data_IF_360696140975
#
_entry.id   IF_360696140975
#
_cell.length_a   1.000
_cell.length_b   1.000
_cell.length_c   1.000
_cell.angle_alpha   90.00
_cell.angle_beta   90.00
_cell.angle_gamma   90.00
#
_symmetry.space_group_name_H-M   'P 1'
#
loop_
_entity.id
_entity.type
_entity.pdbx_description
1 polymer ?
#
# COMPACT_ATOMS: atom_id res chain seq x y z
N UNK A 1 7.82 18.89 11.40
CA UNK A 1 8.35 17.90 11.10
C UNK A 1 8.88 16.15 11.69
N UNK A 2 9.04 16.60 12.76
CA UNK A 2 9.79 15.63 13.85
C UNK A 2 8.53 14.59 14.34
N UNK A 3 6.91 14.95 14.19
CA UNK A 3 6.10 13.72 15.17
C UNK A 3 5.78 12.48 14.58
N UNK A 4 6.34 12.41 13.14
CA UNK A 4 5.69 10.83 12.89
C UNK A 4 6.71 9.81 12.91
N UNK A 5 8.25 10.37 12.79
CA UNK A 5 9.40 9.18 12.58
C UNK A 5 9.37 9.19 14.25
N UNK A 6 9.30 10.05 15.42
CA UNK A 6 8.71 9.75 16.88
C UNK A 6 8.35 8.51 16.88
N UNK A 7 6.91 8.83 16.62
CA UNK A 7 5.55 8.07 17.15
C UNK A 7 5.97 6.92 16.52
N UNK A 8 6.23 6.59 14.91
CA UNK A 8 6.81 5.68 14.45
C UNK A 8 8.05 4.66 15.66
N UNK A 9 9.22 5.26 15.60
CA UNK A 9 9.91 4.71 16.75
C UNK A 9 9.57 3.81 18.01
N UNK A 10 8.59 4.83 18.77
CA UNK A 10 8.13 4.20 19.72
C UNK A 10 7.48 3.24 19.53
N UNK A 11 6.61 3.07 18.50
CA UNK A 11 5.47 2.10 18.28
C UNK A 11 6.45 0.58 18.06
N UNK A 12 7.64 1.00 17.12
CA UNK A 12 8.51 -0.02 16.90
C UNK A 12 9.41 -0.60 18.26
N UNK A 13 9.77 0.37 19.22
CA UNK A 13 10.35 0.25 20.69
C UNK A 13 9.40 -0.74 21.71
N UNK A 14 8.18 -0.67 21.29
CA UNK A 14 7.28 -1.11 22.34
C UNK A 14 7.11 -2.92 21.89
N UNK A 15 7.29 -3.27 20.59
CA UNK A 15 7.13 -4.74 20.48
C UNK A 15 8.40 -5.30 20.87
N UNK A 16 9.58 -4.76 21.45
CA UNK A 16 10.48 -5.79 21.75
C UNK A 16 10.08 -5.95 23.15
N UNK A 17 9.52 -5.25 24.35
CA UNK A 17 9.06 -5.89 25.55
C UNK A 17 8.46 -7.11 25.36
N UNK A 18 7.22 -6.71 24.00
CA UNK A 18 6.13 -7.87 23.33
C UNK A 18 7.09 -8.96 23.16
N UNK A 19 7.55 -9.00 22.53
CA UNK A 19 8.65 -10.23 22.30
C UNK A 19 9.15 -10.93 23.48
N UNK A 20 10.31 -10.20 24.15
CA UNK A 20 10.24 -11.07 25.71
C UNK A 20 9.11 -11.61 26.68
N UNK A 21 8.15 -10.56 26.65
CA UNK A 21 7.41 -11.14 27.47
C UNK A 21 6.10 -12.31 26.84
N UNK A 22 6.10 -12.03 25.46
CA UNK A 22 5.86 -13.42 25.05
C UNK A 22 6.74 -14.77 24.97
N UNK A 23 8.09 -14.50 25.34
CA UNK A 23 9.05 -15.29 26.00
C UNK A 23 8.61 -16.21 26.87
N UNK A 24 8.73 -15.16 28.00
CA UNK A 24 8.30 -15.54 29.27
C UNK A 24 7.06 -15.97 29.33
N UNK A 25 6.15 -16.27 28.60
CA UNK A 25 5.03 -16.37 28.54
C UNK A 25 4.83 -17.79 27.87
N UNK A 26 5.96 -18.12 26.70
CA UNK A 26 5.87 -19.38 26.22
C UNK A 26 6.54 -20.38 27.20
N UNK A 27 7.61 -19.80 27.84
CA UNK A 27 8.90 -20.67 28.52
C UNK A 27 8.11 -20.94 29.92
N UNK A 28 7.20 -19.58 30.55
CA UNK A 28 6.30 -20.16 31.36
C UNK A 28 5.18 -21.47 31.54
N UNK A 29 5.19 -21.65 30.20
CA UNK A 29 3.56 -22.66 29.93
C UNK A 29 3.56 -23.75 30.51
N UNK A 30 4.85 -24.36 30.25
CA UNK A 30 4.94 -25.59 31.15
C UNK A 30 4.50 -25.85 33.26
N UNK A 31 4.54 -24.68 33.25
CA UNK A 31 4.85 -24.69 34.57
C UNK A 31 2.87 -23.83 35.22
N UNK A 32 2.66 -23.06 34.44
CA UNK A 32 1.20 -22.97 34.46
C UNK A 32 0.08 -23.84 34.06
N UNK A 33 0.81 -25.44 32.99
CA UNK A 33 0.06 -26.10 32.66
C UNK A 33 -0.09 -27.22 33.95
N UNK A 34 1.00 -27.40 34.79
CA UNK A 34 1.45 -28.35 35.95
C UNK A 34 0.62 -27.83 37.23
N UNK A 35 -0.17 -26.12 37.15
CA UNK A 35 -0.67 -25.73 38.23
C UNK A 35 0.09 -25.22 39.59
N UNK A 36 1.54 -25.04 38.84
CA UNK A 36 2.48 -25.10 39.82
C UNK A 36 3.04 -22.88 39.44
N UNK A 37 2.47 -22.81 38.71
CA UNK A 37 2.92 -20.71 38.48
C UNK A 37 1.65 -20.24 39.22
N UNK A 38 1.93 -19.04 39.69
CA UNK A 38 0.96 -17.80 40.82
C UNK A 38 0.50 -17.05 39.62
N UNK A 39 -1.38 -18.12 39.88
CA UNK A 39 -2.14 -17.21 38.99
C UNK A 39 -2.32 -15.56 38.81
N UNK A 40 -1.69 -15.06 39.72
CA UNK A 40 -1.53 -13.75 39.68
C UNK A 40 -0.92 -13.12 39.26
N UNK A 41 0.07 -13.66 39.14
CA UNK A 41 1.80 -13.25 37.91
C UNK A 41 1.48 -13.18 36.37
N UNK A 42 0.63 -14.66 35.94
CA UNK A 42 0.03 -14.61 34.80
C UNK A 42 -0.56 -14.07 34.35
N UNK A 43 -2.22 -13.30 35.43
CA UNK A 43 -2.85 -12.52 35.22
C UNK A 43 -2.19 -11.23 34.95
N UNK A 44 -1.46 -10.63 35.50
CA UNK A 44 -0.71 -9.35 35.66
C UNK A 44 0.45 -9.22 33.75
N UNK A 45 0.90 -10.64 33.73
CA UNK A 45 1.64 -10.35 32.11
C UNK A 45 0.85 -10.53 31.06
N UNK A 46 -0.66 -11.13 31.17
CA UNK A 46 -1.72 -10.88 30.72
C UNK A 46 -1.80 -9.59 29.59
N UNK A 47 -2.23 -9.25 31.15
CA UNK A 47 -3.39 -7.57 31.49
C UNK A 47 -1.78 -6.53 30.53
N UNK A 48 -0.29 -6.62 31.26
CA UNK A 48 0.47 -6.03 30.40
C UNK A 48 0.53 -6.09 28.74
N UNK A 49 0.41 -7.13 28.20
CA UNK A 49 0.26 -7.67 26.88
C UNK A 49 -0.67 -6.91 26.50
N UNK A 50 -1.69 -7.40 26.66
CA UNK A 50 -2.66 -6.60 26.31
C UNK A 50 -2.92 -5.25 26.37
N UNK A 51 -2.44 -4.50 27.23
CA UNK A 51 -2.14 -3.58 27.62
C UNK A 51 -1.21 -2.25 26.44
N UNK A 52 0.17 -3.00 26.37
CA UNK A 52 1.08 -3.22 25.26
C UNK A 52 0.72 -3.14 23.65
N UNK A 53 -0.58 -3.86 23.55
CA UNK A 53 -0.89 -4.56 22.43
C UNK A 53 -1.85 -3.03 21.99
N UNK A 54 -2.88 -2.78 22.77
CA UNK A 54 -3.77 -1.49 22.46
C UNK A 54 -2.83 -0.34 22.26
N UNK A 55 -1.70 -0.10 23.24
CA UNK A 55 -0.95 1.23 23.28
C UNK A 55 0.01 1.13 21.57
N UNK A 56 0.50 -0.35 21.48
CA UNK A 56 0.77 -0.61 20.13
C UNK A 56 -0.09 0.35 18.75
N UNK A 57 -1.39 -0.87 18.97
CA UNK A 57 -2.18 0.00 17.88
C UNK A 57 -2.67 1.20 17.82
N UNK A 58 -3.31 1.76 19.18
CA UNK A 58 -3.31 3.79 18.95
C UNK A 58 -1.78 4.24 18.72
N UNK A 59 -0.77 4.40 19.38
CA UNK A 59 0.71 5.17 18.65
C UNK A 59 0.68 4.86 16.88
N UNK A 60 -0.04 3.21 16.65
CA UNK A 60 0.56 3.13 15.29
C UNK A 60 -0.77 4.03 14.47
N UNK A 61 -2.03 4.35 14.45
CA UNK A 61 -2.77 4.67 14.04
C UNK A 61 -2.72 6.63 14.26
N UNK A 62 -2.38 6.89 15.26
CA UNK A 62 -1.88 8.42 15.58
C UNK A 62 -0.68 8.73 14.51
N UNK A 63 0.42 7.58 14.58
CA UNK A 63 1.53 7.46 13.56
C UNK A 63 1.11 8.17 12.20
N UNK A 64 -0.05 6.81 11.72
CA UNK A 64 -0.55 6.59 9.81
C UNK A 64 -1.49 7.68 9.88
N UNK A 65 -1.97 8.72 10.78
CA UNK A 65 -2.90 9.51 10.81
C UNK A 65 -1.81 11.16 10.06
N UNK A 66 -1.31 10.69 11.17
CA UNK A 66 -0.72 12.27 11.15
C UNK A 66 0.65 12.25 9.90
N UNK A 67 0.88 10.89 9.29
CA UNK A 67 1.65 10.58 8.31
C UNK A 67 0.89 10.96 6.77
N UNK A 68 -0.51 10.55 6.88
CA UNK A 68 -1.55 10.80 5.84
C UNK A 68 -2.41 12.10 5.83
N UNK A 69 -1.72 12.98 6.88
CA UNK A 69 -2.05 14.28 6.87
C UNK A 69 -0.84 15.47 5.59
N UNK A 70 -0.13 14.77 6.97
CA UNK A 70 1.14 15.81 6.55
C UNK A 70 1.44 15.21 4.72
N UNK A 71 1.45 13.75 4.47
CA UNK A 71 1.25 13.68 2.89
C UNK A 71 0.77 14.56 2.36
N UNK A 72 -0.49 14.58 2.74
CA UNK A 72 -2.02 15.17 1.73
C UNK A 72 -1.66 16.49 1.75
N UNK A 73 -0.89 17.38 2.89
CA UNK A 73 -0.85 18.91 2.71
C UNK A 73 0.34 19.12 1.67
N UNK A 74 1.54 18.42 1.88
CA UNK A 74 2.79 18.89 1.11
C UNK A 74 2.35 18.39 -0.72
N UNK A 75 1.18 17.50 -0.66
CA UNK A 75 1.00 17.36 -1.99
C UNK A 75 0.14 18.38 -2.73
N UNK A 76 -0.45 18.88 -1.98
CA UNK A 76 -1.45 19.91 -2.52
C UNK A 76 -0.58 20.92 -2.69
N UNK A 77 0.43 21.63 -2.16
CA UNK A 77 1.28 22.62 -1.61
C UNK A 77 2.06 22.25 -3.21
N UNK A 78 2.69 21.16 -3.45
CA UNK A 78 3.53 20.64 -4.63
C UNK A 78 2.04 20.93 -6.18
N UNK A 79 1.12 20.61 -5.50
CA UNK A 79 0.35 20.37 -7.14
C UNK A 79 -0.05 21.94 -7.10
N UNK A 80 -0.09 23.10 -6.00
CA UNK A 80 -0.02 24.75 -6.43
C UNK A 80 0.88 25.33 -7.56
N UNK A 81 2.31 24.68 -6.64
CA UNK A 81 3.47 25.15 -7.10
C UNK A 81 3.80 24.93 -8.73
N UNK A 82 3.32 23.27 -9.15
CA UNK A 82 3.33 23.12 -10.47
C UNK A 82 2.27 23.31 -11.19
N UNK A 83 0.99 23.62 -10.71
CA UNK A 83 0.08 24.62 -11.24
C UNK A 83 0.93 26.26 -11.65
N UNK A 84 1.48 26.97 -11.03
CA UNK A 84 1.92 28.19 -11.38
C UNK A 84 2.89 28.04 -12.30
N UNK A 85 3.29 27.17 -12.48
CA UNK A 85 4.79 26.72 -13.11
C UNK A 85 4.26 26.53 -14.52
N UNK A 86 3.14 25.56 -14.39
CA UNK A 86 2.70 25.12 -15.88
C UNK A 86 2.01 26.25 -16.80
N UNK A 87 1.09 27.40 -15.66
CA UNK A 87 0.45 28.73 -16.16
C UNK A 87 1.43 29.73 -17.15
N UNK A 88 2.88 29.44 -17.01
CA UNK A 88 3.79 30.10 -16.90
C UNK A 88 4.14 29.70 -18.38
N UNK A 89 4.02 28.60 -18.95
CA UNK A 89 4.97 28.10 -19.61
C UNK A 89 4.54 28.44 -21.14
N UNK A 90 5.49 28.67 -21.99
CA UNK A 90 5.11 29.30 -23.68
C UNK A 90 4.28 27.91 -24.46
N UNK A 91 3.22 29.01 -25.03
CA UNK A 91 2.16 28.25 -25.87
C UNK A 91 3.10 26.82 -27.25
N UNK A 92 4.25 27.08 -27.51
CA UNK A 92 4.87 26.18 -27.79
C UNK A 92 4.99 24.61 -27.11
N UNK A 93 4.85 24.73 -25.98
CA UNK A 93 4.90 23.17 -25.63
C UNK A 93 3.47 22.94 -24.98
N UNK A 94 2.84 23.23 -25.43
CA UNK A 94 1.05 22.72 -25.16
C UNK A 94 0.93 21.85 -26.35
N UNK A 95 1.77 21.73 -27.98
CA UNK A 95 1.58 20.66 -28.34
C UNK A 95 1.79 19.63 -28.65
N UNK A 96 0.85 18.63 -28.64
CA UNK A 96 0.74 17.24 -28.15
C UNK A 96 0.14 16.50 -27.22
N UNK A 97 -0.56 17.21 -26.17
CA UNK A 97 -1.33 16.38 -24.78
C UNK A 97 -2.46 17.25 -24.68
N UNK A 98 -3.24 16.30 -24.45
CA UNK A 98 -4.85 16.96 -24.06
C UNK A 98 -4.58 17.46 -23.33
N UNK A 99 -5.43 18.77 -22.92
CA UNK A 99 -6.09 19.37 -21.84
C UNK A 99 -5.94 18.53 -20.15
N UNK A 100 -6.71 17.57 -20.72
CA UNK A 100 -7.44 16.18 -19.55
C UNK A 100 -6.22 15.41 -19.23
N UNK A 101 -5.48 15.41 -20.23
CA UNK A 101 -4.05 14.66 -19.53
C UNK A 101 -3.18 14.95 -18.74
N UNK A 102 -2.88 16.41 -19.36
CA UNK A 102 -2.20 17.49 -17.80
C UNK A 102 -3.17 17.97 -16.90
N UNK A 103 -4.07 17.83 -16.63
CA UNK A 103 -5.21 17.76 -15.24
C UNK A 103 -4.79 16.42 -14.16
N UNK A 104 -4.87 15.42 -15.06
CA UNK A 104 -4.89 14.37 -14.42
C UNK A 104 -3.62 14.45 -14.04
N UNK A 105 -2.69 13.84 -14.76
CA UNK A 105 -0.94 14.23 -14.21
C UNK A 105 -0.61 14.83 -13.05
N UNK A 106 -1.14 16.05 -13.46
CA UNK A 106 -0.86 17.24 -11.92
C UNK A 106 -1.55 16.88 -10.64
N UNK A 107 -3.03 16.47 -11.35
CA UNK A 107 -3.64 15.51 -9.73
C UNK A 107 -3.14 14.59 -9.43
N UNK A 108 -2.91 13.48 -10.32
CA UNK A 108 -2.37 12.10 -9.44
C UNK A 108 -0.74 12.00 -9.44
N UNK A 109 -0.14 12.66 -10.36
CA UNK A 109 1.55 12.59 -9.88
C UNK A 109 2.03 13.17 -9.25
N UNK A 110 1.62 14.78 -8.63
CA UNK A 110 2.10 15.08 -7.76
C UNK A 110 1.52 14.85 -6.05
N UNK A 111 0.66 14.03 -6.03
CA UNK A 111 0.10 13.51 -4.78
C UNK A 111 1.09 11.73 -4.59
N UNK A 112 1.34 11.24 -5.41
CA UNK A 112 2.10 10.05 -5.22
C UNK A 112 3.62 10.66 -5.34
N UNK A 113 4.45 11.20 -5.98
CA UNK A 113 5.91 12.19 -5.76
C UNK A 113 5.55 13.16 -4.18
N UNK A 114 4.77 13.79 -3.50
CA UNK A 114 4.64 14.13 -2.49
C UNK A 114 4.45 13.14 -1.64
N UNK A 115 4.03 12.24 -1.37
CA UNK A 115 3.95 10.87 -0.82
C UNK A 115 5.40 10.40 -0.67
N UNK A 116 6.26 10.20 -1.75
CA UNK A 116 7.66 9.59 -2.27
C UNK A 116 8.37 10.58 -1.89
N UNK A 117 8.53 11.77 -1.82
CA UNK A 117 9.78 12.28 -1.42
C UNK A 117 9.34 13.00 0.15
N UNK A 118 8.35 12.84 0.83
CA UNK A 118 8.39 13.17 2.42
C UNK A 118 8.78 11.84 2.97
N UNK A 119 7.88 10.47 2.40
CA UNK A 119 7.28 9.74 3.33
C UNK A 119 8.19 7.84 2.88
N UNK A 120 8.69 7.97 1.80
CA UNK A 120 9.60 6.24 1.34
C UNK A 120 10.76 6.54 1.54
N UNK A 121 11.43 7.35 1.49
CA UNK A 121 12.57 7.45 2.18
C UNK A 121 12.91 7.13 3.63
N UNK A 122 12.22 8.20 4.24
CA UNK A 122 12.30 7.91 6.13
C UNK A 122 11.65 6.80 6.54
N UNK A 123 10.67 6.32 5.58
CA UNK A 123 10.00 5.31 6.05
C UNK A 123 11.06 3.59 5.53
N UNK A 124 11.53 4.10 4.67
CA UNK A 124 13.14 2.88 4.56
C UNK A 124 14.11 3.18 5.48
N UNK A 125 14.60 4.28 5.67
CA UNK A 125 15.54 3.87 6.63
C UNK A 125 15.32 3.51 7.97
N UNK A 126 13.77 3.99 8.83
CA UNK A 126 13.39 3.43 10.02
C UNK A 126 12.91 1.98 9.87
N UNK A 127 12.57 1.49 8.74
CA UNK A 127 12.27 -0.06 8.65
C UNK A 127 14.01 -0.76 8.50
N UNK A 128 14.58 -0.12 7.99
CA UNK A 128 16.38 -0.77 8.01
C UNK A 128 16.37 -0.65 9.33
N UNK A 129 16.37 0.04 10.24
CA UNK A 129 16.57 0.26 11.29
C UNK A 129 15.92 -0.47 12.36
N UNK A 130 14.75 -0.43 12.19
CA UNK A 130 13.51 -1.29 13.29
C UNK A 130 14.22 -3.02 12.20
N UNK A 131 14.40 -3.22 11.41
CA UNK A 131 14.55 -4.90 10.65
C UNK A 131 16.51 -4.89 11.56
N UNK A 132 17.31 -3.98 11.86
CA UNK A 132 18.43 -4.53 12.37
C UNK A 132 18.02 -4.55 13.72
N UNK A 133 17.36 -3.69 14.53
CA UNK A 133 17.32 -3.78 15.98
C UNK A 133 16.72 -4.98 16.07
N UNK A 134 15.60 -5.64 15.50
CA UNK A 134 14.66 -6.73 15.79
C UNK A 134 15.72 -7.92 15.28
N UNK A 135 16.22 -7.87 14.05
CA UNK A 135 17.17 -9.20 13.72
C UNK A 135 17.95 -9.17 15.02
N UNK A 136 18.67 -8.21 15.52
CA UNK A 136 19.76 -8.29 16.86
C UNK A 136 18.89 -8.88 17.83
N UNK A 137 18.16 -8.43 18.32
CA UNK A 137 17.32 -8.97 19.89
C UNK A 137 17.29 -10.10 19.64
N UNK A 138 17.03 -11.03 18.14
CA UNK A 138 16.61 -12.40 17.40
C UNK A 138 17.62 -12.67 17.35
N UNK A 139 18.86 -12.23 17.38
CA UNK A 139 20.06 -13.21 17.35
C UNK A 139 20.53 -13.10 18.41
N UNK A 140 20.26 -12.35 19.52
CA UNK A 140 20.99 -12.57 21.23
C UNK A 140 19.36 -13.55 21.76
N UNK A 141 18.62 -13.55 21.19
CA UNK A 141 17.51 -15.08 21.75
C UNK A 141 17.77 -16.32 21.62
N UNK A 142 18.25 -16.52 20.00
CA UNK A 142 18.58 -17.66 19.37
C UNK A 142 18.77 -17.53 18.22
N UNK A 143 20.29 -17.70 17.77
CA UNK A 143 20.97 -17.52 16.64
C UNK A 143 20.61 -18.70 15.27
N UNK A 144 20.16 -20.01 15.98
CA UNK A 144 19.20 -21.15 15.44
C UNK A 144 18.14 -20.83 14.38
N UNK A 145 17.70 -20.02 15.51
CA UNK A 145 16.17 -19.52 14.65
C UNK A 145 16.29 -18.22 13.87
N UNK A 146 17.25 -17.48 14.16
CA UNK A 146 17.31 -16.58 13.00
C UNK A 146 17.62 -17.08 11.54
N UNK A 147 19.14 -18.23 11.59
CA UNK A 147 19.36 -18.98 10.53
C UNK A 147 17.94 -19.46 10.05
N UNK A 148 17.41 -20.41 10.29
CA UNK A 148 16.38 -20.62 10.15
C UNK A 148 15.49 -19.59 9.28
N UNK A 149 14.97 -18.58 9.89
CA UNK A 149 14.30 -17.43 9.24
C UNK A 149 14.75 -17.42 7.87
N UNK A 150 16.22 -16.46 8.07
CA UNK A 150 16.82 -16.68 6.64
C UNK A 150 16.85 -16.95 5.65
N UNK A 151 17.04 -18.84 5.79
CA UNK A 151 17.12 -19.86 4.93
C UNK A 151 15.17 -19.85 4.81
N UNK A 152 13.96 -19.52 5.01
CA UNK A 152 13.16 -19.65 4.56
C UNK A 152 12.65 -18.36 3.79
N UNK A 153 13.23 -17.09 3.66
CA UNK A 153 13.20 -15.88 3.44
C UNK A 153 13.42 -16.36 1.79
N UNK A 154 14.37 -16.86 1.41
CA UNK A 154 14.68 -17.32 -0.54
C UNK A 154 13.65 -18.03 -1.17
N UNK A 155 13.17 -18.83 -0.10
CA UNK A 155 11.79 -20.20 -0.51
C UNK A 155 10.80 -19.34 -0.77
N UNK A 156 10.34 -18.04 0.08
CA UNK A 156 9.13 -17.41 0.40
C UNK A 156 9.38 -16.37 -1.04
N UNK A 157 10.38 -16.20 -1.15
CA UNK A 157 10.41 -14.92 -2.21
C UNK A 157 10.60 -15.74 -3.82
N UNK A 158 10.88 -17.08 -3.80
CA UNK A 158 11.24 -17.45 -5.12
C UNK A 158 9.11 -17.81 -5.27
N UNK A 159 8.75 -18.28 -4.39
CA UNK A 159 7.33 -18.28 -4.59
C UNK A 159 6.33 -16.79 -4.74
N UNK A 160 6.67 -15.85 -4.36
CA UNK A 160 5.96 -14.39 -4.36
C UNK A 160 6.52 -13.80 -5.95
N UNK A 161 7.73 -14.03 -6.47
CA UNK A 161 8.35 -13.49 -7.30
C UNK A 161 7.57 -14.58 -8.75
N UNK A 162 7.04 -15.47 -8.36
CA UNK A 162 6.22 -16.43 -9.96
C UNK A 162 4.59 -15.82 -9.59
N UNK A 163 4.06 -15.45 -8.34
CA UNK A 163 2.61 -14.60 -8.19
C UNK A 163 2.76 -13.04 -8.58
N UNK A 164 3.60 -12.34 -8.34
CA UNK A 164 4.02 -10.91 -9.06
C UNK A 164 4.14 -10.85 -10.39
N UNK A 165 5.23 -11.63 -11.07
CA UNK A 165 5.10 -11.45 -12.22
C UNK A 165 3.57 -11.86 -13.04
N UNK A 166 3.39 -12.93 -12.72
CA UNK A 166 1.56 -12.88 -12.99
C UNK A 166 0.61 -12.00 -12.88
N UNK A 167 1.05 -11.13 -12.02
CA UNK A 167 -0.12 -9.92 -11.21
C UNK A 167 0.44 -8.26 -12.38
N UNK A 168 1.58 -8.92 -11.94
CA UNK A 168 2.13 -7.44 -12.76
C UNK A 168 1.79 -7.16 -14.86
N UNK A 169 1.77 -8.50 -15.13
CA UNK A 169 1.13 -8.45 -16.77
C UNK A 169 0.07 -8.33 -17.16
N UNK A 170 -0.93 -8.91 -16.05
CA UNK A 170 -2.15 -8.52 -16.14
C UNK A 170 -2.72 -7.10 -15.58
N UNK A 171 -2.00 -6.46 -14.65
CA UNK A 171 -1.78 -5.36 -14.56
C UNK A 171 -1.80 -4.21 -15.45
N UNK A 172 -0.81 -4.17 -16.18
CA UNK A 172 -0.46 -3.42 -17.41
C UNK A 172 -1.79 -3.96 -18.58
N UNK A 173 -1.68 -4.49 -18.36
CA UNK A 173 -3.03 -5.37 -19.82
C UNK A 173 -4.41 -4.24 -19.21
N UNK A 174 -4.99 -4.91 -18.09
CA UNK A 174 -5.91 -3.68 -17.20
C UNK A 174 -6.10 -2.24 -17.56
N UNK A 175 -5.01 -1.51 -17.36
CA UNK A 175 -4.82 -0.44 -17.39
C UNK A 175 -4.99 0.10 -19.00
N UNK A 176 -4.35 -0.71 -19.79
CA UNK A 176 -4.64 -0.38 -21.52
C UNK A 176 -6.01 -0.07 -21.95
N UNK A 177 -6.82 -1.48 -21.50
CA UNK A 177 -8.13 -1.87 -21.51
C UNK A 177 -9.26 0.06 -20.93
N UNK A 178 -8.46 -0.07 -19.58
CA UNK A 178 -9.25 0.85 -18.77
C UNK A 178 -9.04 2.20 -19.51
N UNK A 179 -7.83 2.70 -20.02
CA UNK A 179 -7.74 3.77 -20.89
C UNK A 179 -8.59 3.60 -21.79
N UNK A 180 -8.40 2.80 -22.61
CA UNK A 180 -9.32 2.82 -23.83
C UNK A 180 -10.76 2.86 -23.26
N UNK A 181 -11.41 2.18 -22.49
CA UNK A 181 -12.67 2.83 -22.08
C UNK A 181 -13.28 3.88 -21.73
N UNK A 182 -12.13 4.94 -20.83
CA UNK A 182 -11.92 6.38 -20.41
C UNK A 182 -12.31 6.58 -21.44
N UNK A 183 -10.85 6.68 -22.55
CA UNK A 183 -10.64 7.43 -23.92
C UNK A 183 -11.98 7.48 -24.54
N UNK A 184 -12.91 6.53 -25.01
CA UNK A 184 -14.24 6.64 -25.44
C UNK A 184 -15.37 7.01 -24.90
N UNK A 185 -15.27 7.24 -23.77
CA UNK A 185 -16.75 7.90 -22.64
C UNK A 185 -16.33 9.37 -23.04
N UNK A 186 -14.67 9.47 -22.54
CA UNK A 186 -14.42 11.25 -23.21
C UNK A 186 -15.16 11.20 -24.58
N UNK A 187 -14.74 10.84 -25.49
CA UNK A 187 -15.38 11.20 -26.97
C UNK A 187 -16.69 11.27 -27.20
N UNK A 188 -17.43 10.28 -26.31
CA UNK A 188 -18.88 9.84 -26.24
C UNK A 188 -19.64 11.22 -25.47
N UNK A 189 -19.20 11.29 -24.14
CA UNK A 189 -19.29 12.96 -23.76
C UNK A 189 -19.16 13.63 -24.02
N UNK A 190 -17.91 13.93 -25.06
CA UNK A 190 -17.73 15.29 -25.91
C UNK A 190 -18.81 15.47 -26.88
N UNK A 191 -18.98 14.80 -27.53
CA UNK A 191 -20.26 14.27 -29.00
C UNK A 191 -21.22 14.21 -28.63
N UNK A 192 -21.67 14.41 -27.36
CA UNK A 192 -23.17 13.80 -26.89
C UNK A 192 -24.03 15.14 -26.96
N UNK A 193 -24.29 16.15 -27.55
CA UNK A 193 -25.20 16.54 -28.39
C UNK A 193 -25.13 16.39 -29.94
N UNK A 194 -24.12 16.04 -30.48
CA UNK A 194 -24.42 15.98 -31.40
C UNK A 194 -25.17 14.87 -31.92
N UNK A 195 -24.53 14.08 -31.10
CA UNK A 195 -25.11 11.84 -31.01
C UNK A 195 -26.66 12.11 -30.67
N UNK A 196 -27.31 13.23 -30.00
CA UNK A 196 -28.48 13.53 -29.07
C UNK A 196 -29.43 14.34 -30.80
N UNK A 197 -28.63 15.39 -31.62
CA UNK A 197 -29.30 15.52 -32.53
C UNK A 197 -29.35 15.11 -33.72
N UNK A 198 -28.53 14.02 -33.86
CA UNK A 198 -28.74 13.09 -35.11
C UNK A 198 -29.38 12.10 -34.55
N UNK A 199 -29.83 11.60 -33.43
CA UNK A 199 -30.69 10.11 -33.47
C UNK A 199 -30.27 9.28 -33.16
N UNK A 200 -28.43 9.17 -32.77
CA UNK A 200 -28.25 7.85 -32.94
C UNK A 200 -27.26 7.76 -32.09
N UNK A 201 -28.07 7.59 -30.65
CA UNK A 201 -27.98 7.60 -29.73
C UNK A 201 -27.82 5.98 -28.90
N UNK A 202 -28.42 5.62 -29.89
CA UNK A 202 -28.65 3.50 -29.49
C UNK A 202 -27.43 2.73 -30.25
N UNK A 203 -26.80 3.18 -31.13
CA UNK A 203 -25.75 3.21 -31.89
C UNK A 203 -24.71 3.79 -31.39
N UNK A 204 -24.01 4.55 -30.73
CA UNK A 204 -23.27 5.34 -29.97
C UNK A 204 -23.30 4.66 -28.23
N UNK A 205 -24.21 3.74 -27.71
CA UNK A 205 -23.87 3.77 -26.57
C UNK A 205 -23.70 1.95 -26.57
N UNK A 206 -23.71 1.62 -27.99
CA UNK A 206 -23.33 0.27 -27.78
C UNK A 206 -21.37 -0.43 -27.62
N UNK A 207 -20.82 1.01 -28.42
CA UNK A 207 -19.72 1.21 -28.24
C UNK A 207 -18.77 0.97 -26.41
N UNK A 208 -19.43 1.93 -25.77
CA UNK A 208 -18.85 1.30 -24.62
C UNK A 208 -19.10 0.12 -23.61
N UNK A 209 -20.53 -0.17 -23.91
CA UNK A 209 -21.06 -1.89 -23.61
C UNK A 209 -20.39 -3.07 -24.08
N UNK A 210 -19.81 -2.60 -25.05
CA UNK A 210 -18.82 -3.52 -26.25
C UNK A 210 -17.43 -3.91 -25.04
N UNK A 211 -16.67 -2.66 -24.89
CA UNK A 211 -15.65 -2.41 -24.01
C UNK A 211 -15.71 -2.85 -23.06
N UNK A 212 -17.06 -2.99 -22.00
CA UNK A 212 -17.39 -3.59 -20.77
C UNK A 212 -17.20 -4.77 -20.69
N UNK A 213 -17.65 -5.44 -22.10
CA UNK A 213 -18.47 -6.87 -21.90
C UNK A 213 -17.09 -7.69 -22.43
N UNK A 214 -15.84 -6.81 -22.89
CA UNK A 214 -14.71 -7.80 -23.36
C UNK A 214 -13.66 -7.55 -21.65
N UNK A 215 -14.21 -6.31 -21.01
CA UNK A 215 -13.04 -6.53 -19.68
C UNK A 215 -13.47 -7.25 -19.01
N UNK A 216 -15.06 -7.69 -18.74
CA UNK A 216 -15.45 -8.73 -17.49
C UNK A 216 -14.67 -10.05 -18.34
N UNK A 217 -15.20 -10.56 -19.49
CA UNK A 217 -14.75 -11.57 -20.15
C UNK A 217 -13.53 -12.14 -19.85
N UNK A 218 -12.83 -11.04 -19.91
CA UNK A 218 -10.75 -11.13 -19.49
C UNK A 218 -10.32 -11.10 -18.01
N UNK A 219 -11.05 -10.30 -17.21
CA UNK A 219 -10.99 -10.65 -15.86
C UNK A 219 -11.22 -12.07 -15.18
N UNK A 220 -12.23 -12.29 -15.75
CA UNK A 220 -12.62 -13.49 -15.58
C UNK A 220 -11.73 -14.92 -16.43
N UNK A 221 -10.88 -14.36 -17.26
CA UNK A 221 -9.90 -15.29 -17.94
C UNK A 221 -8.65 -15.40 -17.08
N UNK A 222 -8.47 -14.23 -16.74
CA UNK A 222 -7.42 -14.03 -15.47
C UNK A 222 -7.42 -14.85 -14.60
N UNK A 223 -8.44 -14.63 -13.64
CA UNK A 223 -9.33 -15.05 -12.67
C UNK A 223 -9.12 -16.91 -12.74
N UNK A 224 -9.45 -17.43 -13.80
CA UNK A 224 -9.14 -18.86 -14.07
C UNK A 224 -7.62 -18.93 -14.38
N UNK A 225 -7.05 -18.46 -14.73
CA UNK A 225 -5.29 -18.56 -14.31
C UNK A 225 -4.82 -18.71 -13.38
N UNK A 226 -4.59 -17.34 -12.82
CA UNK A 226 -4.39 -17.23 -11.56
C UNK A 226 -4.95 -18.55 -10.29
N UNK A 227 -6.62 -18.45 -10.78
CA UNK A 227 -7.05 -20.07 -9.63
C UNK A 227 -6.79 -21.56 -9.69
N UNK A 228 -5.75 -21.12 -10.79
CA UNK A 228 -5.64 -23.17 -11.70
C UNK A 228 -3.42 -23.27 -11.29
N UNK A 229 -3.06 -22.19 -10.92
CA UNK A 229 -1.73 -22.02 -10.55
C UNK A 229 -1.34 -21.64 -8.95
N UNK A 230 -2.42 -21.82 -8.24
CA UNK A 230 -2.51 -21.90 -7.07
C UNK A 230 -2.77 -23.05 -6.30
N UNK A 231 -2.95 -23.91 -6.91
CA UNK A 231 -3.27 -25.76 -6.58
C UNK A 231 -2.35 -26.25 -6.99
#
# INVERSE_FOLDING_TARGET
>A
MIPHSSLSLCNSLLLIPSALLYRDLIDGAPAYAMGLGGDAYTLILMGLLIAIYVALNVIGFYSSYCWRYIGSEAARDLSLQLYERIARLPLRDYRGVSTGEYAARLATDCDKFANFALGFASEVALGLIRLLVRGYVLFSLSPHLLALLIAAVPAYLLVYRRQVNALADTAEMERRVWGGFINSLMEFLGDILLIKERGALDFSKRLPASRLRSQLEYRRRILRIVGRTSS
#
